data_IF_480545698352
#
_entry.id   IF_480545698352
#
_cell.length_a   1.000
_cell.length_b   1.000
_cell.length_c   1.000
_cell.angle_alpha   90.00
_cell.angle_beta   90.00
_cell.angle_gamma   90.00
#
_symmetry.space_group_name_H-M   'P 1'
#
loop_
_entity.id
_entity.type
_entity.pdbx_description
1 polymer ?
#
# COMPACT_ATOMS: atom_id res chain seq x y z
N UNK A 1 -11.09 12.67 6.35
CA UNK A 1 -10.25 11.66 5.98
C UNK A 1 -10.36 11.06 8.01
N UNK A 2 -9.33 9.96 8.23
CA UNK A 2 -9.67 9.72 9.48
C UNK A 2 -8.15 9.70 10.20
N UNK A 3 -7.87 8.93 11.02
CA UNK A 3 -6.38 8.79 12.18
C UNK A 3 -6.14 7.64 11.82
N UNK A 4 -4.62 7.09 12.17
CA UNK A 4 -4.37 6.07 12.01
C UNK A 4 -4.02 6.08 13.54
N UNK A 5 -4.11 4.35 14.24
CA UNK A 5 -4.31 4.72 15.58
C UNK A 5 -3.01 4.51 16.21
N UNK A 6 -1.80 5.20 15.48
CA UNK A 6 -0.07 6.02 15.94
C UNK A 6 -0.56 6.99 15.76
N UNK A 7 -1.52 7.75 15.51
CA UNK A 7 -2.00 9.08 15.95
C UNK A 7 -1.39 10.43 14.47
N UNK A 8 -1.42 9.71 13.17
CA UNK A 8 -0.87 10.54 11.92
C UNK A 8 -2.55 10.02 11.12
N UNK A 9 -2.38 11.43 10.74
CA UNK A 9 -3.57 11.30 9.40
C UNK A 9 -3.40 10.21 8.44
N UNK A 10 -5.12 10.26 8.47
CA UNK A 10 -4.98 9.13 6.95
C UNK A 10 -5.75 9.95 5.61
N UNK A 11 -5.18 10.63 4.99
CA UNK A 11 -5.57 10.91 3.43
C UNK A 11 -5.33 9.81 2.63
N UNK A 12 -6.66 10.34 0.86
CA UNK A 12 -6.88 9.34 0.06
C UNK A 12 -5.70 10.00 -0.81
N UNK A 13 -5.91 9.19 -2.64
CA UNK A 13 -4.95 9.37 -3.15
C UNK A 13 -4.28 10.32 -3.77
N UNK A 14 -4.71 11.70 -2.84
CA UNK A 14 -4.65 13.26 -3.50
C UNK A 14 -3.18 13.98 -2.70
N UNK A 15 -1.99 14.12 -2.62
CA UNK A 15 -1.74 15.27 -2.03
C UNK A 15 -0.72 15.94 -2.78
N UNK A 16 -0.28 17.26 -2.50
CA UNK A 16 0.85 18.51 -2.77
C UNK A 16 1.86 17.46 -3.63
N UNK A 17 1.99 18.03 -5.31
CA UNK A 17 3.01 17.10 -5.84
C UNK A 17 4.41 17.76 -5.70
N UNK A 18 4.71 18.62 -4.83
CA UNK A 18 6.08 18.80 -4.09
C UNK A 18 5.54 19.09 -2.15
N UNK A 19 5.89 17.95 -2.17
CA UNK A 19 5.50 17.61 -0.33
C UNK A 19 5.86 18.26 0.37
N UNK A 20 6.42 19.97 -0.12
CA UNK A 20 6.98 20.96 1.03
C UNK A 20 6.29 22.07 0.56
N UNK A 21 5.51 22.17 -0.32
CA UNK A 21 4.73 23.44 -0.95
C UNK A 21 3.53 23.50 -1.25
N UNK A 22 2.74 23.95 0.14
CA UNK A 22 0.99 24.09 -0.05
C UNK A 22 0.70 24.62 -1.04
N UNK A 23 1.48 25.30 -1.94
CA UNK A 23 0.53 26.25 -3.07
C UNK A 23 1.07 25.00 -4.18
N UNK A 24 1.12 24.18 -4.43
CA UNK A 24 1.72 23.26 -5.38
C UNK A 24 0.30 22.29 -5.87
N UNK A 25 0.33 21.55 -7.13
CA UNK A 25 -0.66 21.34 -7.24
C UNK A 25 -0.64 20.17 -6.36
N UNK A 26 -2.36 19.52 -6.75
CA UNK A 26 -2.70 18.29 -6.12
C UNK A 26 -1.88 17.23 -7.48
N UNK A 27 -1.85 15.99 -6.87
CA UNK A 27 -1.36 15.26 -7.91
C UNK A 27 -1.97 13.58 -7.21
N UNK A 28 -1.97 12.46 -7.81
CA UNK A 28 -1.96 11.33 -7.66
C UNK A 28 -0.79 11.18 -6.42
N UNK A 29 -0.74 10.32 -5.73
CA UNK A 29 0.14 9.76 -4.99
C UNK A 29 0.17 8.56 -5.36
N UNK A 30 1.54 8.04 -6.28
CA UNK A 30 1.97 6.66 -6.13
C UNK A 30 2.67 5.99 -4.70
N UNK A 31 2.34 4.47 -4.87
CA UNK A 31 3.20 3.76 -3.85
C UNK A 31 4.44 3.32 -4.29
N UNK A 32 5.37 3.44 -3.47
CA UNK A 32 6.91 2.78 -3.93
C UNK A 32 6.74 1.22 -4.25
N UNK A 33 5.84 0.24 -4.58
CA UNK A 33 5.70 -0.49 -4.40
C UNK A 33 5.57 -1.49 -6.05
N UNK A 34 6.23 -2.11 -6.19
CA UNK A 34 5.72 -3.08 -8.00
C UNK A 34 5.89 -4.32 -7.48
N UNK A 35 5.11 -5.00 -8.52
CA UNK A 35 5.39 -6.42 -8.18
C UNK A 35 6.43 -7.30 -8.57
N UNK A 36 7.05 -8.27 -8.30
CA UNK A 36 8.24 -9.22 -8.36
C UNK A 36 8.05 -10.21 -10.08
N UNK A 37 9.42 -9.90 -10.08
CA UNK A 37 9.23 -10.29 -11.57
C UNK A 37 9.22 -12.00 -11.24
N UNK A 38 9.85 -12.39 -10.37
CA UNK A 38 9.72 -14.01 -9.70
C UNK A 38 9.03 -14.06 -8.79
N UNK A 39 8.35 -14.72 -7.98
CA UNK A 39 7.69 -15.75 -6.75
C UNK A 39 8.97 -16.13 -5.89
N UNK A 40 8.96 -15.72 -5.03
CA UNK A 40 9.58 -16.11 -3.61
C UNK A 40 9.24 -17.62 -3.72
N UNK A 41 10.34 -18.58 -3.05
CA UNK A 41 10.11 -19.65 -2.10
C UNK A 41 9.03 -19.98 -1.92
N UNK A 42 8.95 -21.53 -1.57
CA UNK A 42 7.30 -21.70 -1.19
C UNK A 42 6.22 -20.75 -1.68
N UNK A 43 6.10 -20.22 -2.31
CA UNK A 43 4.73 -19.23 -2.55
C UNK A 43 4.35 -20.31 -2.99
N UNK A 44 2.83 -20.29 -2.71
CA UNK A 44 1.68 -21.30 -3.52
C UNK A 44 1.45 -20.21 -4.97
N UNK A 45 1.53 -21.93 -5.88
CA UNK A 45 1.49 -21.31 -7.27
C UNK A 45 0.10 -21.87 -7.41
N UNK A 46 -0.59 -22.60 -6.82
CA UNK A 46 -1.76 -23.49 -7.27
C UNK A 46 -2.69 -23.55 -6.17
N UNK A 47 -4.06 -22.84 -6.38
CA UNK A 47 -5.32 -23.45 -5.76
C UNK A 47 -5.45 -24.95 -5.67
N UNK A 48 -5.15 -25.60 -4.70
CA UNK A 48 -5.59 -27.14 -4.69
C UNK A 48 -6.83 -27.45 -4.16
N UNK A 49 -7.47 -26.83 -2.57
CA UNK A 49 -8.72 -27.31 -2.10
C UNK A 49 -9.01 -25.90 -1.31
N UNK A 50 -10.56 -26.32 -1.30
CA UNK A 50 -11.57 -25.26 -0.84
C UNK A 50 -12.17 -25.84 0.55
N UNK A 51 -11.75 -26.12 1.94
CA UNK A 51 -11.83 -26.56 2.71
C UNK A 51 -13.66 -26.72 3.47
N UNK A 52 -14.23 -25.46 3.27
CA UNK A 52 -15.79 -24.97 3.48
C UNK A 52 -16.66 -24.20 3.29
N UNK A 53 -17.58 -24.39 3.46
CA UNK A 53 -18.70 -23.42 2.60
C UNK A 53 -19.46 -24.73 1.69
N UNK A 54 -20.29 -24.30 0.77
CA UNK A 54 -21.35 -25.12 -0.42
C UNK A 54 -20.42 -25.77 -1.30
N UNK A 55 -19.18 -25.13 -1.52
CA UNK A 55 -18.50 -25.34 -2.21
C UNK A 55 -17.26 -26.21 -2.37
N UNK A 56 -17.58 -26.46 -1.00
CA UNK A 56 -15.86 -27.31 -1.18
C UNK A 56 -15.50 -28.36 -1.33
N UNK A 57 -14.41 -28.20 -2.31
CA UNK A 57 -13.60 -29.26 -3.33
C UNK A 57 -11.91 -29.12 -2.95
N UNK A 58 -11.80 -30.60 -3.23
CA UNK A 58 -9.96 -31.10 -2.93
C UNK A 58 -8.96 -30.77 -4.35
N UNK A 59 -10.02 -30.71 -5.48
CA UNK A 59 -9.72 -30.88 -6.66
C UNK A 59 -9.56 -29.87 -7.85
N UNK A 60 -9.25 -28.53 -7.27
CA UNK A 60 -9.23 -27.26 -8.24
C UNK A 60 -8.47 -27.37 -9.15
N UNK A 61 -7.02 -27.55 -9.09
CA UNK A 61 -6.20 -27.04 -9.70
C UNK A 61 -5.99 -25.92 -10.78
N UNK A 62 -6.14 -25.34 -10.09
CA UNK A 62 -6.49 -23.66 -10.62
C UNK A 62 -4.96 -22.61 -10.24
N UNK A 63 -4.42 -21.88 -11.54
CA UNK A 63 -2.93 -21.00 -10.61
C UNK A 63 -3.47 -19.75 -10.25
N UNK A 64 -2.30 -19.25 -9.93
CA UNK A 64 -2.84 -18.15 -8.83
C UNK A 64 -1.32 -16.96 -9.22
N UNK A 65 -2.06 -16.15 -9.73
CA UNK A 65 -1.33 -15.64 -10.83
C UNK A 65 -0.30 -14.57 -9.68
N UNK A 66 0.74 -13.80 -9.99
CA UNK A 66 1.44 -13.09 -8.96
C UNK A 66 0.56 -11.87 -8.81
N UNK A 67 0.47 -11.10 -8.03
CA UNK A 67 0.20 -9.75 -7.63
C UNK A 67 -1.17 -10.69 -6.49
N UNK A 68 -1.36 -11.93 -6.20
CA UNK A 68 -2.79 -12.36 -5.19
C UNK A 68 -2.20 -12.55 -4.06
N UNK A 69 -0.76 -11.85 -3.24
CA UNK A 69 -0.36 -11.92 -1.98
C UNK A 69 0.29 -11.10 -2.04
N UNK A 70 0.56 -10.13 -0.80
CA UNK A 70 1.62 -9.37 0.03
C UNK A 70 2.85 -9.64 -0.64
N UNK A 71 3.36 -11.30 -0.37
CA UNK A 71 4.76 -10.89 -0.95
C UNK A 71 4.86 -11.40 -2.30
N UNK A 72 4.33 -10.98 -3.00
CA UNK A 72 4.27 -11.11 -4.62
C UNK A 72 5.13 -9.52 -4.81
N UNK A 73 5.32 -8.51 -4.43
CA UNK A 73 5.19 -7.14 -4.47
C UNK A 73 6.57 -6.84 -3.21
N UNK A 74 7.59 -6.29 -3.73
CA UNK A 74 8.49 -5.37 -3.15
C UNK A 74 8.73 -3.97 -3.16
N UNK A 75 9.28 -3.35 -2.12
CA UNK A 75 9.23 -2.04 -1.99
C UNK A 75 10.39 -1.36 -2.55
N UNK A 76 10.49 -0.68 -3.40
CA UNK A 76 11.51 0.38 -4.17
C UNK A 76 11.74 1.82 -3.67
N UNK A 77 12.33 1.90 -3.05
CA UNK A 77 12.99 3.34 -2.25
C UNK A 77 12.96 4.37 -3.41
N UNK A 78 12.15 5.20 -4.09
CA UNK A 78 11.82 6.29 -4.62
C UNK A 78 11.04 5.91 -5.91
N UNK A 79 10.24 4.96 -5.90
CA UNK A 79 9.81 4.54 -7.49
C UNK A 79 8.51 5.60 -7.38
N UNK A 80 8.22 6.04 -6.48
CA UNK A 80 6.85 6.40 -6.08
C UNK A 80 6.78 7.61 -5.69
N UNK A 81 5.80 8.12 -5.04
CA UNK A 81 5.50 9.58 -3.82
C UNK A 81 5.58 8.97 -2.36
N UNK A 82 5.99 7.85 -2.18
CA UNK A 82 4.82 7.21 -0.50
C UNK A 82 6.19 6.21 -0.18
N UNK A 83 6.24 6.39 1.51
CA UNK A 83 7.30 5.15 2.13
C UNK A 83 6.60 3.65 2.13
N UNK A 84 7.35 2.81 2.67
CA UNK A 84 6.69 1.40 2.90
C UNK A 84 6.02 1.39 3.35
N UNK A 85 5.31 2.36 4.35
CA UNK A 85 4.61 2.37 5.36
C UNK A 85 2.92 3.10 4.03
N UNK A 86 3.64 3.32 3.20
CA UNK A 86 2.40 3.91 2.24
C UNK A 86 1.92 5.45 2.76
N UNK A 87 2.88 5.83 3.25
CA UNK A 87 2.94 7.27 3.63
C UNK A 87 4.24 8.29 3.46
N UNK A 88 3.85 9.11 3.71
CA UNK A 88 5.33 10.01 3.29
C UNK A 88 4.91 11.55 4.54
N UNK A 89 6.60 12.26 4.35
CA UNK A 89 6.27 13.86 5.48
C UNK A 89 5.86 14.97 4.19
N UNK A 90 4.34 15.50 4.93
CA UNK A 90 4.88 16.44 4.02
C UNK A 90 3.57 17.63 4.55
N UNK A 91 3.30 18.57 3.71
CA UNK A 91 2.49 19.49 3.87
C UNK A 91 1.14 19.12 3.76
N UNK A 92 -0.04 19.76 4.79
CA UNK A 92 -1.44 19.30 4.50
C UNK A 92 -2.09 20.16 4.86
N UNK A 93 -3.53 20.67 4.78
CA UNK A 93 -4.49 21.77 4.93
C UNK A 93 -4.16 22.17 6.34
N UNK A 94 -4.68 21.28 6.86
CA UNK A 94 -4.58 21.01 8.80
C UNK A 94 -3.20 21.08 9.36
N UNK A 95 -1.99 20.38 8.64
CA UNK A 95 -0.72 20.69 9.17
C UNK A 95 0.04 21.45 7.70
N UNK A 96 0.24 23.16 7.95
CA UNK A 96 1.10 23.48 6.63
C UNK A 96 2.17 23.27 6.70
N UNK A 97 3.20 23.18 8.13
CA UNK A 97 4.43 23.04 8.46
C UNK A 97 4.95 21.80 8.38
N UNK A 98 4.06 20.48 7.56
CA UNK A 98 4.27 19.49 7.73
C UNK A 98 3.59 18.53 8.68
N UNK A 99 3.45 17.34 8.32
CA UNK A 99 2.90 16.36 9.16
C UNK A 99 3.55 14.82 8.85
N UNK A 100 4.07 13.82 8.99
CA UNK A 100 3.61 12.62 8.61
C UNK A 100 2.25 12.17 8.61
N UNK A 101 1.80 10.97 7.18
CA UNK A 101 0.61 10.98 6.91
C UNK A 101 0.52 9.70 5.97
N UNK A 102 -0.26 9.06 5.80
CA UNK A 102 -0.65 7.77 5.31
C UNK A 102 -1.76 8.13 4.29
N UNK A 103 -1.90 7.76 2.88
CA UNK A 103 -2.04 7.20 1.99
C UNK A 103 -2.97 6.25 1.56
N UNK A 104 -3.88 6.26 1.33
CA UNK A 104 -5.42 5.48 0.73
C UNK A 104 -4.42 5.64 -0.94
N UNK A 105 -4.25 4.77 -1.43
CA UNK A 105 -3.73 4.53 -3.25
C UNK A 105 -4.49 3.16 -3.93
N UNK A 106 -4.39 3.74 -5.56
CA UNK A 106 -5.19 2.68 -6.33
C UNK A 106 -4.18 1.60 -6.29
N UNK A 107 -2.65 1.87 -6.12
CA UNK A 107 -1.85 0.73 -6.47
C UNK A 107 -1.74 0.16 -5.16
N UNK A 108 -1.19 -1.33 -4.79
CA UNK A 108 -0.91 -2.14 -4.09
C UNK A 108 0.64 -1.23 -2.93
N UNK A 109 0.68 -0.76 -1.54
CA UNK A 109 -0.48 -1.73 -1.03
C UNK A 109 -1.83 -0.33 -0.61
N UNK A 110 -3.15 -0.70 -1.66
CA UNK A 110 -4.02 0.08 -1.39
C UNK A 110 -4.25 0.90 0.19
N UNK A 111 -3.60 0.46 1.49
CA UNK A 111 -3.88 0.94 2.55
C UNK A 111 -2.48 0.36 3.14
N UNK A 112 -2.39 1.19 4.40
CA UNK A 112 -0.88 1.66 4.95
C UNK A 112 -0.15 -0.50 5.24
N UNK A 113 0.63 -0.46 6.00
CA UNK A 113 1.07 -1.82 5.91
C UNK A 113 2.13 -1.52 6.97
N UNK A 114 2.30 -0.94 8.06
CA UNK A 114 3.10 -0.52 9.01
C UNK A 114 2.54 0.73 9.66
N UNK A 115 3.15 0.88 10.97
CA UNK A 115 2.42 1.90 11.83
C UNK A 115 4.16 2.76 11.69
N UNK A 116 4.24 4.07 12.04
CA UNK A 116 5.53 4.83 11.92
C UNK A 116 5.55 5.64 13.11
N UNK A 117 3.90 5.73 14.12
CA UNK A 117 4.10 6.63 15.55
C UNK A 117 4.93 5.82 16.30
N UNK A 118 6.16 5.99 17.09
CA UNK A 118 6.22 4.94 18.19
C UNK A 118 5.79 4.55 19.36
N UNK A 119 5.31 3.72 19.59
CA UNK A 119 4.42 3.57 21.24
C UNK A 119 4.83 3.80 22.21
#
# INVERSE_FOLDING_TARGET
MGWASDGFPVYARYGYSDAEDSQSKLKVLIPSYRLKSKPDENRPNTLTAILGGPNANNNINKPISMGAFTQDYEYIEGLGDLDECNGRFGATPEFPDGIYYYVVTDDFPFFTRCLKGEV
#
